data_IF_382471073974
#
_entry.id   IF_382471073974
#
_cell.length_a   1.000
_cell.length_b   1.000
_cell.length_c   1.000
_cell.angle_alpha   90.00
_cell.angle_beta   90.00
_cell.angle_gamma   90.00
#
_symmetry.space_group_name_H-M   'P 1'
#
loop_
_entity.id
_entity.type
_entity.pdbx_description
1 polymer ?
#
# COMPACT_ATOMS: atom_id res chain seq x y z
N UNK A 1 14.76 17.57 -17.66
CA UNK A 1 13.96 17.84 -16.49
C UNK A 1 13.02 16.85 -15.62
N UNK A 2 13.63 16.48 -14.61
CA UNK A 2 12.59 15.31 -13.96
C UNK A 2 11.78 16.13 -13.44
N UNK A 3 10.38 15.36 -13.92
CA UNK A 3 8.93 15.50 -13.42
C UNK A 3 8.58 15.31 -12.07
N UNK A 4 8.57 16.54 -11.38
CA UNK A 4 8.31 16.30 -9.95
C UNK A 4 7.20 15.55 -9.57
N UNK A 5 7.20 14.66 -9.31
CA UNK A 5 5.84 13.79 -9.15
C UNK A 5 5.06 13.85 -7.91
N UNK A 6 5.82 14.77 -7.05
CA UNK A 6 4.94 15.58 -6.04
C UNK A 6 5.46 17.13 -5.92
N UNK A 7 4.43 18.61 -5.93
CA UNK A 7 4.27 19.39 -5.53
C UNK A 7 5.03 19.47 -4.00
N UNK A 8 6.79 20.29 -4.31
CA UNK A 8 6.62 21.00 -3.17
C UNK A 8 6.53 21.46 -2.31
N UNK A 9 5.35 21.96 -1.40
CA UNK A 9 4.96 23.13 -1.17
C UNK A 9 6.26 24.12 0.09
N UNK A 10 5.62 24.72 0.07
CA UNK A 10 6.70 25.73 1.16
C UNK A 10 6.07 25.11 2.83
N UNK A 11 4.92 24.80 2.77
CA UNK A 11 4.41 24.29 4.20
C UNK A 11 4.76 23.18 4.50
N UNK A 12 5.03 22.13 3.63
CA UNK A 12 5.08 20.74 3.56
C UNK A 12 7.28 20.88 3.89
N UNK A 13 7.35 21.83 3.62
CA UNK A 13 9.39 21.78 3.58
C UNK A 13 9.57 22.24 4.83
N UNK A 14 8.12 23.48 5.67
CA UNK A 14 8.19 24.09 7.14
C UNK A 14 8.19 22.76 8.00
N UNK A 15 7.20 21.78 7.96
CA UNK A 15 7.31 20.90 8.47
C UNK A 15 7.73 19.61 8.54
N UNK A 16 8.65 19.36 7.66
CA UNK A 16 10.10 18.84 7.70
C UNK A 16 11.08 19.59 8.18
N UNK A 17 11.29 20.93 8.51
CA UNK A 17 12.47 21.48 8.86
C UNK A 17 12.26 21.30 10.02
N UNK A 18 10.97 21.24 11.16
CA UNK A 18 10.19 21.38 12.29
C UNK A 18 10.70 20.16 12.70
N UNK A 19 10.49 19.01 12.02
CA UNK A 19 11.11 17.60 12.82
C UNK A 19 9.83 16.95 12.65
N UNK A 20 8.60 17.27 12.16
CA UNK A 20 7.35 16.20 12.02
C UNK A 20 7.64 14.90 11.59
N UNK A 21 6.87 14.39 11.83
CA UNK A 21 6.98 12.86 11.12
C UNK A 21 6.13 12.95 10.09
N UNK A 22 6.84 13.12 9.00
CA UNK A 22 5.70 13.01 7.81
C UNK A 22 5.09 11.34 7.27
N UNK A 23 3.70 11.05 7.73
CA UNK A 23 2.97 10.06 7.40
C UNK A 23 2.39 9.93 5.94
N UNK A 24 2.30 8.57 5.14
CA UNK A 24 2.12 8.77 3.60
C UNK A 24 1.05 7.87 3.73
N UNK A 25 0.10 7.60 2.86
CA UNK A 25 -0.52 6.06 2.59
C UNK A 25 0.48 5.28 2.11
N UNK A 26 1.01 5.46 1.27
CA UNK A 26 2.08 4.26 0.82
C UNK A 26 3.24 4.87 0.57
N UNK A 27 3.82 4.11 0.14
CA UNK A 27 5.60 3.69 -0.05
C UNK A 27 5.45 4.20 -1.41
N UNK A 28 4.88 4.59 -2.31
CA UNK A 28 5.04 5.16 -3.84
C UNK A 28 5.06 6.94 -3.08
N UNK A 29 4.25 7.10 -2.16
CA UNK A 29 4.11 8.58 -2.03
C UNK A 29 5.41 9.29 -1.02
N UNK A 30 5.78 8.16 -0.24
CA UNK A 30 6.72 8.55 0.55
C UNK A 30 8.33 8.74 -0.25
N UNK A 31 8.38 7.82 -1.07
CA UNK A 31 9.47 7.70 -2.24
C UNK A 31 9.63 9.33 -3.07
N UNK A 32 8.43 9.11 -3.56
CA UNK A 32 8.31 10.45 -4.43
C UNK A 32 8.68 11.98 -3.70
N UNK A 33 8.32 12.21 -2.43
CA UNK A 33 8.84 13.12 -1.42
C UNK A 33 10.10 13.12 -1.34
N UNK A 34 10.52 11.81 -0.85
CA UNK A 34 12.33 11.75 -0.82
C UNK A 34 13.19 12.10 -1.95
N UNK A 35 12.65 11.94 -3.03
CA UNK A 35 13.63 11.97 -3.80
C UNK A 35 13.17 13.61 -4.35
N UNK A 36 12.01 14.11 -4.57
CA UNK A 36 12.02 15.56 -4.89
C UNK A 36 12.82 16.20 -3.51
N UNK A 37 12.81 15.65 -2.07
CA UNK A 37 13.87 16.31 -1.10
C UNK A 37 15.65 16.46 -1.32
N UNK A 38 15.72 15.20 -2.31
CA UNK A 38 17.16 14.92 -2.86
C UNK A 38 17.29 15.22 -4.21
N UNK A 39 16.42 16.05 -5.14
CA UNK A 39 16.74 16.49 -5.92
C UNK A 39 16.85 18.05 -5.94
N UNK A 40 16.27 18.54 -4.92
CA UNK A 40 16.50 19.70 -4.05
C UNK A 40 17.51 20.11 -3.41
N UNK A 41 18.29 19.23 -2.70
CA UNK A 41 19.53 19.52 -1.75
C UNK A 41 20.90 19.43 -2.69
N UNK A 42 21.02 20.89 -2.13
CA UNK A 42 22.51 21.21 -2.98
C UNK A 42 23.67 20.92 -2.81
N UNK A 43 23.45 19.92 -1.40
CA UNK A 43 24.78 19.13 -0.85
C UNK A 43 24.62 17.51 -1.20
N UNK A 44 25.77 17.23 -1.43
CA UNK A 44 26.28 15.61 -1.42
C UNK A 44 25.85 14.93 -0.28
N UNK A 45 25.46 15.49 1.03
CA UNK A 45 24.62 14.79 2.01
C UNK A 45 24.05 15.78 2.85
N UNK A 46 22.36 14.86 2.63
CA UNK A 46 21.75 15.55 2.98
C UNK A 46 21.11 14.99 4.37
N UNK A 47 20.31 15.15 5.68
CA UNK A 47 19.93 14.48 6.73
C UNK A 47 18.54 14.15 6.24
N UNK A 48 18.60 12.30 6.39
CA UNK A 48 17.23 11.79 6.34
C UNK A 48 16.09 12.50 6.90
N UNK A 49 15.23 12.54 6.42
CA UNK A 49 13.88 13.37 7.07
C UNK A 49 12.87 12.12 7.52
N UNK A 50 11.85 12.64 8.12
CA UNK A 50 11.42 11.67 8.78
C UNK A 50 10.00 11.51 7.95
N UNK A 51 10.22 11.13 6.52
CA UNK A 51 9.31 10.60 5.45
C UNK A 51 8.87 9.09 5.49
N UNK A 52 7.94 8.55 6.30
CA UNK A 52 7.32 7.25 6.44
C UNK A 52 5.79 6.96 5.97
N UNK A 53 5.62 5.46 5.15
CA UNK A 53 4.48 5.01 5.15
C UNK A 53 4.02 4.67 6.47
N UNK A 54 2.45 4.89 6.77
CA UNK A 54 1.39 4.50 7.27
C UNK A 54 1.81 3.37 8.21
N UNK A 55 1.86 2.21 7.49
CA UNK A 55 2.25 1.18 7.88
C UNK A 55 3.49 0.38 8.47
N UNK A 56 4.83 1.13 7.56
CA UNK A 56 5.93 1.01 8.36
C UNK A 56 6.03 1.92 9.51
N UNK A 57 5.51 2.46 9.44
CA UNK A 57 5.52 3.76 11.17
C UNK A 57 4.46 2.81 11.99
N UNK A 58 3.57 2.39 12.27
CA UNK A 58 2.73 1.40 12.94
C UNK A 58 3.60 0.27 13.23
N UNK A 59 4.75 -0.44 11.90
CA UNK A 59 5.49 -1.37 12.66
C UNK A 59 6.87 -0.71 13.39
N UNK A 60 6.79 -0.02 13.30
CA UNK A 60 8.20 0.72 14.25
C UNK A 60 7.48 1.28 15.42
N UNK A 61 6.58 1.84 15.85
CA UNK A 61 6.03 2.22 16.79
C UNK A 61 5.66 0.92 17.60
N UNK A 62 5.02 0.29 16.99
CA UNK A 62 4.75 -1.10 17.45
C UNK A 62 6.12 -2.00 18.19
N UNK A 63 7.20 -1.74 17.66
CA UNK A 63 8.61 -2.41 18.37
C UNK A 63 9.20 -1.44 18.88
N UNK A 64 9.13 -0.45 18.90
CA UNK A 64 9.50 0.96 20.18
C UNK A 64 9.24 0.33 21.40
N UNK A 65 7.46 0.13 21.64
CA UNK A 65 6.57 -0.04 22.32
C UNK A 65 6.90 -1.46 22.54
N UNK A 66 7.39 -2.63 22.52
CA UNK A 66 7.31 -3.92 22.26
C UNK A 66 8.65 -3.90 23.32
N UNK A 67 10.00 -3.14 23.07
CA UNK A 67 11.36 -2.97 23.58
C UNK A 67 11.20 -2.13 24.51
N UNK A 68 9.83 -1.40 24.90
CA UNK A 68 9.84 -0.60 26.33
C UNK A 68 8.83 -1.92 27.30
N UNK A 69 8.30 -3.19 27.04
CA UNK A 69 7.89 -3.37 27.56
C UNK A 69 6.96 -3.31 28.01
N UNK A 70 5.61 -2.82 26.51
CA UNK A 70 4.66 -1.97 26.69
C UNK A 70 3.75 -3.65 26.13
N UNK A 71 2.81 -3.95 26.84
CA UNK A 71 1.50 -4.77 26.97
C UNK A 71 0.39 -4.41 25.68
N UNK A 72 -0.08 -4.78 24.69
CA UNK A 72 0.30 -6.01 23.97
C UNK A 72 1.73 -5.93 23.22
N UNK A 73 1.95 -4.85 22.79
CA UNK A 73 3.68 -4.75 21.80
C UNK A 73 4.36 -5.85 22.43
N UNK A 74 4.27 -6.30 23.39
CA UNK A 74 5.56 -6.79 24.47
C UNK A 74 5.47 -8.72 23.83
N UNK A 75 4.03 -8.56 24.04
CA UNK A 75 3.40 -10.19 23.92
C UNK A 75 3.26 -10.70 22.44
N UNK A 76 3.08 -9.91 21.50
CA UNK A 76 3.13 -10.67 20.02
C UNK A 76 3.68 -9.52 19.20
N UNK A 77 4.56 -10.90 18.08
CA UNK A 77 5.16 -10.17 16.83
C UNK A 77 4.02 -9.61 15.98
N UNK A 78 4.49 -9.08 14.89
CA UNK A 78 3.59 -8.51 13.64
C UNK A 78 4.19 -9.56 12.19
N UNK A 79 2.98 -10.41 11.91
CA UNK A 79 3.40 -10.94 10.92
C UNK A 79 3.92 -9.91 9.89
N UNK A 80 4.87 -10.85 8.54
CA UNK A 80 4.80 -10.13 7.53
C UNK A 80 4.19 -10.85 6.56
N UNK A 81 3.73 -9.97 5.47
CA UNK A 81 2.64 -9.89 4.50
C UNK A 81 2.75 -12.11 4.07
N UNK A 82 4.25 -12.55 3.90
CA UNK A 82 3.90 -13.59 3.07
C UNK A 82 4.41 -14.49 4.40
N UNK A 83 4.42 -14.47 5.47
CA UNK A 83 3.95 -15.14 6.93
C UNK A 83 2.60 -15.40 6.99
N UNK A 84 2.18 -14.39 7.24
CA UNK A 84 0.32 -14.06 7.06
C UNK A 84 -0.73 -14.91 6.08
N UNK A 85 -0.06 -14.39 5.04
CA UNK A 85 -0.22 -15.71 3.18
C UNK A 85 0.11 -17.03 3.99
N UNK A 86 1.55 -17.34 4.32
CA UNK A 86 1.37 -18.91 4.70
C UNK A 86 0.19 -19.77 5.75
N UNK A 87 0.25 -18.88 6.49
CA UNK A 87 -0.91 -19.25 7.65
C UNK A 87 -2.38 -19.66 7.25
N UNK A 88 -2.35 -18.62 6.29
CA UNK A 88 -3.71 -18.71 5.63
C UNK A 88 -4.13 -19.75 4.70
N UNK A 89 -2.82 -20.30 3.88
CA UNK A 89 -2.76 -20.85 3.08
C UNK A 89 -2.93 -22.38 3.73
N UNK A 90 -2.34 -22.69 5.15
CA UNK A 90 -2.62 -23.85 5.97
C UNK A 90 -3.57 -23.89 6.92
N UNK A 91 -4.30 -22.66 7.13
CA UNK A 91 -5.43 -23.11 7.66
C UNK A 91 -6.72 -23.55 6.44
N UNK A 92 -6.35 -23.15 5.25
CA UNK A 92 -7.24 -23.55 4.03
C UNK A 92 -6.88 -25.15 3.60
N UNK A 93 -5.45 -25.32 3.92
CA UNK A 93 -5.30 -26.90 3.22
C UNK A 93 -5.92 -27.83 4.36
N UNK A 94 -5.69 -27.41 5.70
CA UNK A 94 -5.97 -28.40 6.22
C UNK A 94 -7.45 -28.60 6.61
N UNK A 95 -8.26 -27.66 5.98
CA UNK A 95 -9.80 -27.80 6.39
C UNK A 95 -10.20 -28.73 4.80
N UNK A 96 -9.63 -28.66 3.90
CA UNK A 96 -9.54 -28.60 2.39
C UNK A 96 -9.55 -30.53 2.35
N UNK A 97 -8.73 -31.31 3.65
CA UNK A 97 -9.34 -32.85 3.84
C UNK A 97 -10.51 -33.19 3.36
N UNK A 98 -11.49 -32.60 4.00
CA UNK A 98 -13.12 -32.89 3.59
C UNK A 98 -13.69 -32.11 2.57
N UNK A 99 -13.11 -31.17 1.50
CA UNK A 99 -13.39 -30.06 0.72
C UNK A 99 -12.35 -29.56 -0.27
N UNK A 100 -12.11 -30.18 -1.32
CA UNK A 100 -10.86 -30.28 -2.12
C UNK A 100 -11.39 -28.87 -2.89
N UNK A 101 -10.36 -27.55 -2.62
CA UNK A 101 -10.13 -26.64 -3.35
C UNK A 101 -9.74 -26.38 -4.60
N UNK A 102 -9.97 -26.39 -5.64
CA UNK A 102 -9.27 -25.76 -7.09
C UNK A 102 -7.97 -25.09 -6.81
N UNK A 103 -7.73 -23.92 -6.07
CA UNK A 103 -6.44 -23.14 -5.79
C UNK A 103 -6.75 -22.50 -4.30
N UNK A 104 -6.05 -23.75 -3.69
CA UNK A 104 -6.02 -22.65 -2.08
C UNK A 104 -5.30 -21.49 -1.92
N UNK A 105 -4.36 -21.56 -2.73
CA UNK A 105 -3.19 -20.05 -2.50
C UNK A 105 -4.19 -18.63 -2.71
N UNK A 106 -4.77 -18.94 -3.81
CA UNK A 106 -5.83 -17.77 -4.27
C UNK A 106 -7.16 -17.75 -3.14
N UNK A 107 -7.51 -18.82 -2.90
CA UNK A 107 -8.29 -18.80 -1.63
C UNK A 107 -7.70 -17.95 -0.26
N UNK A 108 -6.32 -18.16 -0.53
CA UNK A 108 -5.54 -17.73 1.00
C UNK A 108 -6.00 -16.27 1.02
N UNK A 109 -5.64 -15.74 -0.57
CA UNK A 109 -5.19 -14.41 -0.54
C UNK A 109 -6.69 -13.79 -0.49
N UNK A 110 -7.82 -13.86 -0.94
CA UNK A 110 -8.97 -13.70 -0.73
C UNK A 110 -9.32 -13.71 0.75
N UNK A 111 -9.24 -14.62 1.82
CA UNK A 111 -9.49 -14.38 2.75
C UNK A 111 -8.79 -13.89 4.01
N UNK A 112 -7.49 -13.52 3.55
CA UNK A 112 -6.40 -12.56 4.13
C UNK A 112 -7.09 -10.86 3.88
N UNK A 113 -6.97 -11.05 2.67
CA UNK A 113 -7.64 -9.41 2.66
C UNK A 113 -9.42 -9.56 2.93
N UNK A 114 -10.11 -10.22 3.08
CA UNK A 114 -11.56 -10.02 3.87
C UNK A 114 -11.46 -9.67 4.94
N UNK A 115 -10.20 -10.18 5.79
CA UNK A 115 -9.83 -10.37 7.19
C UNK A 115 -9.47 -9.12 6.94
N UNK A 116 -7.94 -8.21 6.46
CA UNK A 116 -8.08 -7.08 6.57
C UNK A 116 -8.96 -5.74 6.51
N UNK A 117 -9.65 -6.30 4.81
CA UNK A 117 -11.13 -5.11 4.99
C UNK A 117 -11.69 -4.92 6.25
N UNK A 118 -12.63 -6.50 7.01
CA UNK A 118 -13.06 -6.61 8.01
C UNK A 118 -12.18 -5.21 9.32
N UNK A 119 -11.28 -5.68 9.53
CA UNK A 119 -10.74 -4.64 10.59
C UNK A 119 -10.68 -3.64 10.07
N UNK A 120 -10.20 -3.07 9.19
CA UNK A 120 -10.41 -1.62 8.56
C UNK A 120 -11.44 -1.11 8.60
N UNK A 121 -12.89 -1.39 7.74
CA UNK A 121 -13.93 -0.98 7.77
C UNK A 121 -14.94 -1.27 8.88
N UNK A 122 -14.86 -2.02 9.54
CA UNK A 122 -16.01 -2.63 10.77
C UNK A 122 -15.30 -2.30 12.23
N UNK A 123 -16.76 -2.17 12.92
CA UNK A 123 -16.56 -2.05 14.46
C UNK A 123 -16.60 -3.28 14.84
N UNK A 124 -16.42 -3.70 16.08
CA UNK A 124 -16.86 -5.08 16.44
C UNK A 124 -18.19 -5.11 16.71
N UNK A 125 -19.08 -4.44 16.62
CA UNK A 125 -20.82 -4.27 16.36
C UNK A 125 -21.44 -4.56 15.53
N UNK A 126 -20.44 -3.93 14.12
CA UNK A 126 -20.87 -4.33 12.64
C UNK A 126 -20.42 -5.91 12.45
N UNK A 127 -19.01 -5.96 12.90
CA UNK A 127 -18.62 -7.78 12.71
C UNK A 127 -19.86 -8.71 13.37
N UNK A 128 -20.67 -8.76 14.29
CA UNK A 128 -21.14 -9.08 15.23
C UNK A 128 -22.77 -9.28 14.25
N UNK A 129 -22.54 -8.09 13.73
CA UNK A 129 -24.39 -8.28 13.01
C UNK A 129 -24.14 -8.76 11.47
N UNK A 130 -22.78 -8.34 10.62
CA UNK A 130 -22.32 -9.25 9.51
C UNK A 130 -22.08 -10.51 9.84
N UNK A 131 -21.60 -11.14 10.63
CA UNK A 131 -22.04 -12.97 11.43
C UNK A 131 -23.04 -13.31 11.43
N UNK A 132 -24.24 -12.11 11.82
CA UNK A 132 -25.39 -12.85 12.28
C UNK A 132 -26.55 -13.04 11.22
N UNK A 133 -26.08 -12.19 10.33
CA UNK A 133 -26.93 -11.48 9.61
C UNK A 133 -26.75 -12.35 7.89
N UNK A 134 -25.41 -13.01 7.55
CA UNK A 134 -24.63 -13.97 6.89
C UNK A 134 -24.91 -15.58 6.74
N UNK A 135 -26.04 -16.16 6.36
CA UNK A 135 -26.16 -17.27 6.16
C UNK A 135 -25.68 -18.28 5.08
N UNK A 136 -24.77 -17.99 4.44
CA UNK A 136 -24.53 -18.42 2.97
C UNK A 136 -22.96 -19.42 3.69
N UNK A 137 -23.02 -20.35 2.56
CA UNK A 137 -21.88 -21.80 2.97
C UNK A 137 -20.63 -20.67 2.39
N UNK A 138 -20.53 -20.27 1.80
CA UNK A 138 -18.98 -19.31 1.73
C UNK A 138 -18.79 -18.78 2.97
N UNK A 139 -19.20 -17.89 3.38
CA UNK A 139 -19.29 -17.36 4.88
C UNK A 139 -19.24 -18.52 5.70
N UNK A 140 -19.32 -19.19 5.95
CA UNK A 140 -19.81 -19.98 7.41
C UNK A 140 -18.00 -20.70 6.93
N UNK A 141 -17.48 -21.14 5.61
CA UNK A 141 -16.30 -21.67 5.26
C UNK A 141 -15.01 -20.51 5.87
N UNK A 142 -15.66 -19.12 5.64
CA UNK A 142 -14.72 -17.95 5.97
C UNK A 142 -14.45 -17.87 7.42
N UNK A 143 -15.93 -18.51 8.36
CA UNK A 143 -15.54 -17.91 9.38
C UNK A 143 -14.58 -19.06 10.16
N UNK A 144 -14.87 -20.34 9.77
CA UNK A 144 -14.19 -21.55 9.85
C UNK A 144 -12.74 -21.48 10.24
N UNK A 145 -12.11 -20.82 8.64
CA UNK A 145 -11.05 -20.95 8.16
C UNK A 145 -10.20 -19.56 8.80
N UNK A 146 -11.55 -18.53 9.38
CA UNK A 146 -10.70 -17.15 10.29
C UNK A 146 -10.65 -17.95 12.00
N UNK A 147 -11.85 -18.55 12.63
CA UNK A 147 -11.41 -19.40 13.19
C UNK A 147 -10.37 -19.88 13.52
N UNK A 148 -9.87 -20.51 13.09
CA UNK A 148 -8.43 -21.34 12.64
C UNK A 148 -7.56 -20.70 12.90
N UNK A 149 -7.34 -19.52 11.81
CA UNK A 149 -6.19 -18.48 11.90
C UNK A 149 -6.25 -17.78 13.11
N UNK A 150 -7.38 -17.43 14.17
CA UNK A 150 -7.02 -16.56 14.79
C UNK A 150 -6.48 -17.87 16.14
N UNK A 151 -6.89 -19.16 16.41
CA UNK A 151 -6.06 -19.76 17.00
C UNK A 151 -4.58 -19.66 16.90
N UNK A 152 -4.38 -20.19 16.04
CA UNK A 152 -2.90 -20.32 15.34
C UNK A 152 -2.05 -19.05 16.03
N UNK A 153 -2.03 -17.94 15.31
CA UNK A 153 -1.89 -16.71 15.45
C UNK A 153 -1.42 -16.04 16.87
N UNK A 154 -2.41 -16.40 17.85
CA UNK A 154 -2.75 -17.12 19.02
C UNK A 154 -1.60 -17.57 19.75
N UNK A 155 -1.44 -19.15 19.08
CA UNK A 155 -0.65 -19.91 19.93
C UNK A 155 1.14 -19.48 18.99
N UNK A 156 1.17 -19.12 18.35
CA UNK A 156 2.21 -18.38 17.96
C UNK A 156 2.92 -17.37 18.60
N UNK A 157 1.83 -16.22 19.11
CA UNK A 157 1.80 -14.92 19.57
C UNK A 157 2.65 -14.10 18.20
N UNK A 158 1.94 -14.13 17.38
CA UNK A 158 1.89 -13.05 16.11
C UNK A 158 0.66 -12.71 15.43
N UNK A 159 0.59 -11.82 15.28
CA UNK A 159 -0.78 -10.84 14.59
C UNK A 159 -0.38 -10.16 13.16
N UNK A 160 -1.41 -10.34 12.61
CA UNK A 160 -1.26 -9.42 10.81
C UNK A 160 -1.56 -7.79 11.12
N UNK A 161 -0.74 -7.19 10.57
CA UNK A 161 -0.50 -5.94 10.82
C UNK A 161 -2.03 -5.26 11.05
N UNK A 162 -2.91 -5.36 10.23
CA UNK A 162 -4.45 -5.39 10.56
C UNK A 162 -5.10 -5.09 11.47
N UNK A 163 -4.37 -6.59 12.38
CA UNK A 163 -5.21 -6.52 14.20
C UNK A 163 -3.86 -6.11 15.02
N UNK A 164 -3.01 -5.98 15.20
CA UNK A 164 -1.98 -5.32 15.23
C UNK A 164 -2.40 -3.80 15.76
N UNK A 165 -2.80 -3.10 14.54
CA UNK A 165 -3.32 -1.79 14.38
C UNK A 165 -4.52 -1.58 15.49
N UNK A 166 -5.50 -2.55 15.33
CA UNK A 166 -6.63 -2.87 16.23
C UNK A 166 -6.32 -2.64 17.85
N UNK A 167 -5.15 -3.41 18.23
CA UNK A 167 -5.05 -3.63 19.80
C UNK A 167 -3.70 -2.21 19.60
N UNK A 168 -3.13 -1.71 18.75
CA UNK A 168 -2.02 -0.48 18.98
C UNK A 168 -3.43 0.71 19.47
N UNK A 169 -4.90 1.20 19.01
CA UNK A 169 -5.48 1.99 18.77
C UNK A 169 -6.33 1.63 20.38
N UNK A 170 -6.72 0.25 21.01
CA UNK A 170 -6.86 0.44 22.61
C UNK A 170 -6.01 0.40 23.30
N UNK A 171 -4.69 0.38 22.69
CA UNK A 171 -3.27 0.77 23.60
C UNK A 171 -3.29 2.45 23.86
N UNK A 172 -3.21 2.89 22.83
CA UNK A 172 -3.56 4.56 22.83
C UNK A 172 -4.80 5.34 23.42
N UNK A 173 -5.87 4.79 23.16
CA UNK A 173 -6.94 5.06 23.77
C UNK A 173 -7.03 5.17 25.45
N UNK A 174 -5.84 4.37 25.82
CA UNK A 174 -5.90 4.34 27.34
C UNK A 174 -4.83 5.47 28.36
N UNK A 175 -3.50 4.87 26.94
CA UNK A 175 -2.93 5.77 27.64
C UNK A 175 -1.55 6.34 25.96
N UNK A 176 -2.25 7.17 25.80
CA UNK A 176 -2.33 8.20 24.70
C UNK A 176 -0.53 9.13 24.76
N UNK A 177 0.02 9.06 25.59
CA UNK A 177 1.00 9.36 26.09
C UNK A 177 2.00 8.61 25.54
N UNK A 178 1.95 6.97 25.71
CA UNK A 178 3.18 6.00 24.62
C UNK A 178 3.51 6.51 23.78
N UNK A 179 2.93 7.59 22.51
CA UNK A 179 3.69 7.85 21.74
C UNK A 179 3.36 9.49 21.63
N UNK A 180 4.61 10.61 21.40
CA UNK A 180 4.89 12.00 21.72
C UNK A 180 5.45 12.27 20.51
N UNK A 181 5.12 12.74 19.28
CA UNK A 181 6.00 13.17 18.09
C UNK A 181 5.12 14.07 17.60
N UNK A 182 5.53 15.48 16.91
CA UNK A 182 4.69 15.94 16.03
C UNK A 182 4.62 15.79 14.56
N UNK A 183 3.17 15.06 14.10
CA UNK A 183 2.98 13.93 12.73
C UNK A 183 2.22 15.04 11.84
N UNK A 184 2.79 15.30 10.28
CA UNK A 184 1.55 15.85 9.36
C UNK A 184 1.63 14.58 8.80
N UNK A 185 0.15 14.60 8.19
CA UNK A 185 -0.57 13.21 7.34
C UNK A 185 -0.74 13.91 5.85
N UNK A 186 0.39 13.09 5.17
CA UNK A 186 0.33 13.86 3.71
C UNK A 186 -0.48 12.84 2.63
N UNK A 187 -1.46 13.84 1.76
CA UNK A 187 -2.49 12.95 1.09
C UNK A 187 -3.37 12.01 1.44
N UNK A 188 -4.02 11.79 2.86
CA UNK A 188 -4.77 10.79 3.29
C UNK A 188 -6.85 11.56 2.81
N UNK A 189 -6.73 10.89 1.29
CA UNK A 189 -8.10 11.78 1.43
C UNK A 189 -9.36 11.53 2.08
N UNK A 190 -9.57 9.54 1.62
CA UNK A 190 -10.44 9.29 2.92
C UNK A 190 -9.57 7.85 3.26
N UNK A 191 -8.97 8.37 4.50
CA UNK A 191 -8.59 7.03 5.33
C UNK A 191 -9.54 6.28 5.94
N UNK A 192 -9.34 4.52 5.57
CA UNK A 192 -9.72 3.69 6.46
C UNK A 192 -9.86 4.04 7.79
N UNK A 193 -11.14 3.60 8.37
CA UNK A 193 -12.42 3.59 9.74
C UNK A 193 -11.00 3.36 10.35
N UNK A 194 -9.95 2.73 10.55
CA UNK A 194 -9.07 2.26 11.59
C UNK A 194 -7.80 3.32 11.58
N UNK A 195 -7.42 3.90 10.30
CA UNK A 195 -6.86 4.56 10.20
C UNK A 195 -7.42 5.99 10.93
N UNK A 196 -8.62 6.58 10.70
CA UNK A 196 -9.06 7.78 11.25
C UNK A 196 -9.15 7.45 13.01
N UNK A 197 -9.29 6.42 13.49
CA UNK A 197 -9.40 5.91 14.52
C UNK A 197 -8.15 6.05 15.50
N UNK A 198 -6.88 5.93 14.59
CA UNK A 198 -5.81 5.51 15.06
C UNK A 198 -5.11 7.30 15.12
N UNK A 199 -5.42 8.18 14.18
CA UNK A 199 -5.10 9.51 14.11
C UNK A 199 -6.04 10.30 15.03
N UNK A 200 -7.18 9.95 15.62
CA UNK A 200 -7.87 10.47 16.69
C UNK A 200 -7.24 10.17 18.25
N UNK A 201 -6.42 8.84 17.91
CA UNK A 201 -6.19 9.02 19.54
C UNK A 201 -5.02 9.46 19.30
N UNK A 202 -3.78 9.99 18.17
CA UNK A 202 -2.88 10.55 18.34
C UNK A 202 -3.11 12.05 18.87
N UNK A 203 -4.24 12.82 17.83
CA UNK A 203 -4.25 14.15 18.39
C UNK A 203 -4.79 14.51 19.91
N UNK A 204 -4.80 13.21 21.18
CA UNK A 204 -4.68 13.74 22.31
C UNK A 204 -3.92 14.35 22.75
N UNK A 205 -2.35 13.63 22.26
CA UNK A 205 -1.13 13.99 22.85
C UNK A 205 0.02 14.61 21.92
N UNK A 206 -0.73 14.80 20.96
CA UNK A 206 0.33 15.28 19.13
C UNK A 206 -0.32 16.13 18.87
N UNK A 207 0.46 17.11 18.21
CA UNK A 207 0.44 17.71 17.11
C UNK A 207 0.10 16.84 15.72
N UNK A 208 -1.33 16.82 15.38
CA UNK A 208 -1.85 16.00 14.21
C UNK A 208 -2.14 16.97 13.15
N UNK A 209 -1.42 17.27 12.07
CA UNK A 209 -1.70 18.23 10.72
C UNK A 209 -1.92 17.48 9.50
N UNK A 210 -3.18 17.39 9.31
CA UNK A 210 -3.72 17.43 7.54
C UNK A 210 -2.74 18.41 6.50
N UNK A 211 -2.34 17.41 5.58
CA UNK A 211 -1.34 18.00 4.70
C UNK A 211 -2.21 17.54 3.40
N UNK A 212 -2.61 17.99 2.77
CA UNK A 212 -3.00 17.48 1.27
C UNK A 212 -2.29 18.58 -0.11
N UNK A 213 -0.99 17.68 -0.41
CA UNK A 213 -0.59 18.22 -1.29
C UNK A 213 -1.69 19.01 -2.09
N UNK A 214 -1.56 20.16 -2.44
CA UNK A 214 -2.39 20.29 -4.07
C UNK A 214 -1.71 19.40 -5.16
N UNK A 215 -2.62 18.20 -5.55
CA UNK A 215 -2.76 18.48 -6.99
C UNK A 215 -2.50 19.73 -6.98
N UNK A 216 -1.68 20.62 -8.69
CA UNK A 216 -1.71 21.58 -8.97
C UNK A 216 -3.42 21.50 -9.40
N UNK A 217 -4.56 22.38 -8.42
CA UNK A 217 -5.42 21.98 -8.33
C UNK A 217 -6.43 21.84 -9.15
N UNK A 218 -6.41 20.38 -10.01
CA UNK A 218 -6.58 20.62 -11.65
C UNK A 218 -6.32 21.96 -12.46
N UNK A 219 -5.43 22.95 -11.72
CA UNK A 219 -5.08 24.10 -12.33
C UNK A 219 -6.53 24.73 -12.16
N UNK A 220 -6.43 26.24 -11.89
CA UNK A 220 -7.56 26.84 -11.27
C UNK A 220 -8.86 27.19 -12.73
N UNK A 221 -9.38 26.03 -13.09
CA UNK A 221 -9.90 25.52 -14.48
C UNK A 221 -10.64 24.34 -13.93
N UNK A 222 -12.00 24.46 -13.79
CA UNK A 222 -12.87 23.64 -13.37
C UNK A 222 -12.42 22.39 -14.65
N UNK A 223 -13.03 21.17 -14.01
CA UNK A 223 -13.55 20.30 -14.97
C UNK A 223 -13.82 20.80 -16.67
N UNK A 224 -14.75 21.63 -16.58
CA UNK A 224 -15.09 22.32 -17.80
C UNK A 224 -14.36 23.01 -18.60
N UNK A 225 -13.69 23.71 -17.62
CA UNK A 225 -12.17 24.72 -18.24
C UNK A 225 -11.36 24.11 -18.75
N UNK A 226 -10.65 23.05 -18.24
CA UNK A 226 -10.27 21.68 -18.64
C UNK A 226 -10.36 20.83 -20.50
N UNK A 227 -11.48 20.73 -19.81
CA UNK A 227 -12.15 19.90 -21.16
C UNK A 227 -11.96 20.96 -22.29
N UNK A 228 -11.84 21.98 -22.32
CA UNK A 228 -11.99 23.57 -23.13
C UNK A 228 -11.33 23.71 -23.68
N UNK A 229 -9.79 23.56 -23.19
CA UNK A 229 -8.47 23.98 -23.06
C UNK A 229 -7.86 22.80 -23.50
N UNK A 230 -7.75 21.21 -23.41
CA UNK A 230 -7.33 20.16 -23.69
C UNK A 230 -7.99 19.54 -24.46
N UNK A 231 -7.84 18.87 -25.62
CA UNK A 231 -8.37 18.15 -26.57
C UNK A 231 -9.03 16.90 -26.33
N UNK A 232 -9.78 16.65 -25.71
CA UNK A 232 -10.81 15.39 -24.77
C UNK A 232 -10.99 14.60 -25.77
N UNK A 233 -9.63 13.83 -26.09
CA UNK A 233 -10.51 12.35 -27.50
C UNK A 233 -10.83 11.25 -26.63
N UNK A 234 -11.96 10.66 -27.30
CA UNK A 234 -12.87 9.72 -27.12
C UNK A 234 -12.79 8.94 -28.13
N UNK A 235 -11.81 7.55 -27.91
CA UNK A 235 -12.25 6.41 -29.22
C UNK A 235 -12.72 5.19 -28.30
N UNK A 236 -13.65 4.55 -29.78
CA UNK A 236 -14.22 3.44 -28.95
C UNK A 236 -13.45 2.23 -30.12
N UNK A 237 -13.21 0.84 -29.65
CA UNK A 237 -12.50 -0.20 -30.34
C UNK A 237 -13.59 -1.48 -29.78
N UNK A 238 -13.37 -2.33 -30.86
CA UNK A 238 -13.93 -3.28 -30.92
C UNK A 238 -13.43 -4.88 -30.62
N UNK A 239 -12.12 -4.21 -29.91
CA UNK A 239 -11.45 -5.55 -29.34
C UNK A 239 -10.35 -4.49 -28.45
N UNK A 240 -10.18 -5.51 -27.25
CA UNK A 240 -9.11 -4.85 -26.14
C UNK A 240 -7.47 -4.84 -26.99
N UNK A 241 -7.13 -5.79 -27.99
CA UNK A 241 -6.08 -5.74 -28.90
C UNK A 241 -5.87 -4.55 -30.00
N UNK A 242 -6.87 -4.22 -30.62
CA UNK A 242 -7.38 -2.82 -31.12
C UNK A 242 -7.30 -1.60 -30.14
N UNK A 243 -7.36 -1.38 -29.24
CA UNK A 243 -7.74 -0.37 -28.26
C UNK A 243 -6.00 -0.34 -27.69
N UNK A 244 -5.47 -1.60 -26.90
CA UNK A 244 -3.88 -1.45 -26.76
C UNK A 244 -3.23 -1.02 -28.28
N UNK A 245 -3.62 -1.75 -28.97
CA UNK A 245 -2.53 -1.18 -30.05
C UNK A 245 -2.63 0.44 -30.22
N UNK A 246 -3.56 0.92 -30.68
CA UNK A 246 -4.42 2.58 -30.62
C UNK A 246 -3.42 3.24 -29.32
N UNK A 247 -3.56 2.46 -28.42
CA UNK A 247 -3.00 3.15 -27.19
C UNK A 247 -1.60 3.35 -27.48
N UNK A 248 -0.51 2.42 -27.84
CA UNK A 248 0.59 2.38 -28.01
C UNK A 248 0.86 3.56 -28.98
N UNK A 249 0.09 2.85 -29.99
CA UNK A 249 0.21 4.13 -31.27
C UNK A 249 0.49 5.86 -30.65
N UNK A 250 -0.69 6.40 -30.09
CA UNK A 250 -0.75 7.29 -29.35
C UNK A 250 0.40 7.68 -29.03
N UNK A 251 0.69 7.40 -28.19
CA UNK A 251 2.39 7.04 -26.76
C UNK A 251 3.31 7.38 -27.92
N UNK A 252 3.49 6.50 -28.71
CA UNK A 252 4.47 6.75 -29.76
C UNK A 252 4.45 7.96 -30.30
N UNK A 253 3.04 8.58 -31.08
CA UNK A 253 3.02 9.60 -31.53
C UNK A 253 3.67 10.74 -30.32
N UNK A 254 3.03 10.75 -29.51
CA UNK A 254 3.58 11.73 -28.48
C UNK A 254 5.24 12.39 -28.00
N UNK A 255 5.02 10.78 -27.51
CA UNK A 255 7.32 10.33 -27.89
C UNK A 255 7.93 10.48 -29.28
N UNK A 256 7.70 11.07 -30.30
CA UNK A 256 8.36 11.68 -31.46
C UNK A 256 8.41 13.06 -31.41
N UNK A 257 7.20 13.82 -31.17
CA UNK A 257 6.78 14.76 -30.78
C UNK A 257 7.98 15.55 -29.50
N UNK A 258 7.75 14.98 -28.73
CA UNK A 258 8.25 15.20 -27.48
C UNK A 258 8.92 13.90 -26.96
N UNK A 259 10.54 14.26 -27.15
CA UNK A 259 10.98 12.79 -26.43
C UNK A 259 10.95 13.01 -24.85
N UNK A 260 10.65 14.30 -24.22
CA UNK A 260 10.99 14.21 -22.86
C UNK A 260 9.45 14.29 -22.33
N UNK A 261 8.34 13.73 -23.16
CA UNK A 261 7.11 13.91 -22.81
C UNK A 261 6.85 12.65 -21.92
N UNK A 262 5.84 12.33 -21.14
CA UNK A 262 5.51 11.62 -19.88
C UNK A 262 4.19 10.90 -20.20
N UNK A 263 3.98 9.77 -20.25
CA UNK A 263 2.84 9.13 -20.68
C UNK A 263 2.37 8.49 -19.57
N UNK A 264 1.30 8.57 -18.78
CA UNK A 264 0.37 7.83 -17.63
C UNK A 264 -0.64 6.99 -18.37
N UNK A 265 -0.91 5.83 -18.60
CA UNK A 265 -1.66 4.66 -18.73
C UNK A 265 -2.14 4.31 -17.73
N UNK A 266 -3.59 4.46 -17.55
CA UNK A 266 -4.40 3.79 -16.48
C UNK A 266 -5.09 3.07 -17.00
N UNK A 267 -5.34 2.09 -16.50
CA UNK A 267 -6.24 0.84 -16.24
C UNK A 267 -6.86 0.40 -15.21
N UNK A 268 -8.30 -0.73 -15.77
CA UNK A 268 -8.78 -0.81 -13.90
C UNK A 268 -8.19 -2.34 -13.94
N UNK A 269 -7.38 -3.00 -14.77
CA UNK A 269 -6.87 -4.38 -14.32
C UNK A 269 -5.31 -3.89 -15.04
N UNK A 270 -4.78 -3.58 -14.45
CA UNK A 270 -2.91 -3.62 -14.87
C UNK A 270 -2.29 -5.11 -15.09
N UNK A 271 -2.75 -6.09 -14.19
CA UNK A 271 -2.08 -7.23 -14.27
C UNK A 271 -2.48 -8.21 -15.79
N UNK A 272 -3.81 -7.95 -15.82
CA UNK A 272 -4.33 -8.84 -16.94
C UNK A 272 -3.73 -7.52 -18.43
N UNK A 273 -3.35 -6.38 -18.69
CA UNK A 273 -3.18 -5.58 -19.67
C UNK A 273 -2.07 -5.56 -20.16
N UNK A 274 -0.82 -5.81 -18.67
CA UNK A 274 0.36 -4.94 -19.04
C UNK A 274 1.39 -5.98 -19.78
N UNK A 275 1.30 -7.27 -19.86
CA UNK A 275 1.82 -8.20 -20.65
C UNK A 275 1.73 -7.52 -22.28
N UNK A 276 0.33 -7.13 -22.24
CA UNK A 276 0.30 -6.84 -23.98
C UNK A 276 0.56 -5.94 -24.16
N UNK A 277 0.65 -4.69 -23.15
CA UNK A 277 1.17 -3.50 -23.39
C UNK A 277 2.92 -3.32 -23.81
N UNK A 278 3.17 -4.09 -23.16
CA UNK A 278 4.63 -4.36 -23.08
C UNK A 278 5.10 -4.74 -24.57
N UNK A 279 4.40 -6.07 -24.72
CA UNK A 279 4.91 -6.31 -26.19
C UNK A 279 4.27 -5.82 -27.10
N UNK A 280 3.48 -4.69 -27.13
CA UNK A 280 3.14 -4.20 -28.35
C UNK A 280 4.43 -3.04 -28.07
N UNK A 281 4.38 -2.43 -26.66
CA UNK A 281 5.36 -1.04 -27.17
C UNK A 281 6.89 -1.93 -27.37
N UNK A 282 6.99 -2.56 -26.96
CA UNK A 282 8.49 -3.85 -27.79
C UNK A 282 8.29 -3.56 -29.40
N UNK A 283 7.38 -4.21 -29.47
CA UNK A 283 7.46 -4.83 -30.90
C UNK A 283 7.51 -3.26 -31.82
N UNK A 284 6.73 -1.86 -31.13
CA UNK A 284 6.53 -0.73 -32.11
C UNK A 284 8.06 -0.09 -32.18
N UNK A 285 8.85 -0.21 -30.95
CA UNK A 285 10.02 0.77 -30.24
C UNK A 285 11.22 0.17 -30.97
N UNK A 286 11.28 -1.26 -30.80
CA UNK A 286 12.37 -1.67 -31.19
C UNK A 286 12.99 -0.78 -33.09
N UNK A 287 11.93 -0.91 -33.66
CA UNK A 287 11.67 -0.21 -35.04
C UNK A 287 12.72 1.17 -35.40
N UNK A 288 13.01 1.81 -34.24
CA UNK A 288 13.38 2.80 -34.24
C UNK A 288 14.30 3.16 -33.48
N UNK A 289 15.53 3.05 -33.70
CA UNK A 289 16.86 3.77 -32.68
C UNK A 289 16.67 4.94 -31.49
N UNK A 290 15.41 4.46 -30.49
CA UNK A 290 15.40 5.37 -29.41
C UNK A 290 16.28 4.87 -27.90
N UNK A 291 16.70 5.54 -27.24
CA UNK A 291 17.59 5.43 -25.99
C UNK A 291 16.54 4.11 -25.51
N UNK A 292 16.53 3.23 -24.60
CA UNK A 292 16.03 2.25 -23.68
C UNK A 292 14.77 2.77 -23.05
N UNK A 293 13.95 1.65 -23.39
CA UNK A 293 12.35 2.13 -23.03
C UNK A 293 12.80 1.72 -21.63
N UNK A 294 12.50 2.68 -20.89
CA UNK A 294 12.96 2.24 -19.23
C UNK A 294 11.03 1.86 -18.14
N UNK A 295 10.57 1.05 -19.01
CA UNK A 295 9.08 0.83 -18.40
C UNK A 295 9.07 0.73 -17.27
N UNK A 296 9.44 1.51 -16.20
CA UNK A 296 8.47 1.26 -15.18
C UNK A 296 7.16 0.99 -14.74
N UNK A 297 6.58 -0.02 -15.83
CA UNK A 297 5.35 -0.23 -15.52
C UNK A 297 4.92 -1.04 -14.01
N UNK A 298 4.85 0.29 -13.06
CA UNK A 298 4.31 0.29 -11.99
C UNK A 298 2.98 -0.60 -12.14
N UNK A 299 2.48 -1.75 -12.16
CA UNK A 299 1.48 -2.85 -11.56
C UNK A 299 2.13 -2.63 -9.80
N UNK A 300 0.92 -2.02 -9.07
CA UNK A 300 0.75 -2.06 -8.45
C UNK A 300 0.68 -3.68 -7.43
N UNK A 301 1.20 -4.56 -8.54
CA UNK A 301 1.30 -5.94 -8.11
C UNK A 301 2.57 -5.85 -7.58
N UNK A 302 3.02 -5.63 -6.04
CA UNK A 302 4.35 -6.91 -5.75
C UNK A 302 3.89 -8.49 -6.03
N UNK A 303 3.66 -8.55 -7.39
CA UNK A 303 4.17 -10.05 -7.51
C UNK A 303 5.39 -10.28 -7.45
N UNK A 304 6.05 -10.45 -6.14
CA UNK A 304 7.43 -11.22 -6.24
C UNK A 304 7.90 -9.96 -5.24
N UNK A 305 7.91 -9.67 -4.32
CA UNK A 305 8.71 -9.03 -3.44
C UNK A 305 10.16 -10.03 -3.49
N UNK A 306 11.16 -9.79 -3.82
CA UNK A 306 12.40 -10.19 -3.56
C UNK A 306 12.64 -11.25 -2.19
N UNK A 307 12.16 -11.06 -1.24
CA UNK A 307 11.84 -11.40 -0.06
C UNK A 307 10.61 -12.82 -0.17
N UNK A 308 9.82 -12.83 -0.93
CA UNK A 308 8.93 -14.06 -1.07
C UNK A 308 8.90 -14.75 -2.21
N UNK A 309 10.84 -14.78 -2.42
CA UNK A 309 11.53 -15.99 -3.09
C UNK A 309 11.33 -16.85 -1.94
N UNK A 310 10.88 -18.45 -2.11
CA UNK A 310 11.07 -19.18 -1.02
C UNK A 310 12.46 -19.51 -0.42
N UNK A 311 13.28 -18.98 -1.44
CA UNK A 311 15.02 -19.03 -0.68
C UNK A 311 15.77 -18.15 -0.16
N UNK A 312 14.89 -16.85 -0.58
CA UNK A 312 15.20 -15.96 0.39
C UNK A 312 14.28 -15.70 1.34
N UNK A 313 13.30 -16.34 1.76
CA UNK A 313 12.57 -16.31 3.21
C UNK A 313 13.14 -17.48 3.96
N UNK A 314 13.55 -18.52 3.08
CA UNK A 314 14.27 -19.72 3.98
C UNK A 314 15.17 -19.20 4.95
N UNK A 315 16.50 -18.07 3.98
CA UNK A 315 17.40 -17.42 4.52
C UNK A 315 17.18 -16.68 5.22
N UNK A 316 16.09 -15.60 5.44
CA UNK A 316 15.65 -14.60 6.56
C UNK A 316 15.14 -15.26 7.39
N UNK A 317 14.67 -16.46 7.09
CA UNK A 317 13.59 -16.99 8.54
C UNK A 317 14.57 -18.00 9.46
N UNK A 318 15.33 -18.39 8.67
CA UNK A 318 17.10 -19.07 9.37
C UNK A 318 17.63 -18.20 10.10
N UNK A 319 17.66 -17.12 9.86
CA UNK A 319 18.61 -15.86 10.24
C UNK A 319 17.39 -14.65 11.55
N UNK A 320 16.37 -14.88 11.33
CA UNK A 320 15.48 -14.61 12.42
C UNK A 320 15.42 -15.72 13.69
N UNK A 321 15.62 -17.33 13.37
CA UNK A 321 15.67 -17.61 14.35
C UNK A 321 17.16 -17.82 14.91
N UNK A 322 18.17 -18.00 14.66
CA UNK A 322 19.64 -17.51 15.16
C UNK A 322 19.70 -16.16 15.75
N UNK A 323 18.98 -15.30 15.87
CA UNK A 323 18.72 -14.15 16.05
C UNK A 323 18.64 -14.31 17.71
N UNK A 324 17.63 -14.97 17.74
CA UNK A 324 16.62 -15.14 18.86
C UNK A 324 17.28 -16.42 19.79
N UNK A 325 18.49 -17.14 19.75
CA UNK A 325 19.57 -17.68 20.63
C UNK A 325 20.52 -17.12 21.38
#
# INVERSE_FOLDING_TARGET
MAIRRFEYTEDLSYMIQAGYTILTPTNRISTAILDSLAEEATSKTWLKRNVIPIDLWIKKKWRDLAHQGISPCCDYEILEGFEEQTLWSLCIESASENHPLINPQETAFLVSRAHQELNSFSSPTELKNIIASRKNRNFTFFLKWHEDFLQRTEAIKALPLSTALLKLIKLLEKTPEHITENIALVNFYDPPPSYKALFLCLQVTNTVENYVSSIPPLSKVTPEKYATTNSLRIEEFNSGKDEIYECVRWAQEIIKENPNAHIGIITPNPQGVAPDLQREFLRRLRRESIPAFDANINTNSYTGAFKSDGVVYTILFTLRILEND
#
